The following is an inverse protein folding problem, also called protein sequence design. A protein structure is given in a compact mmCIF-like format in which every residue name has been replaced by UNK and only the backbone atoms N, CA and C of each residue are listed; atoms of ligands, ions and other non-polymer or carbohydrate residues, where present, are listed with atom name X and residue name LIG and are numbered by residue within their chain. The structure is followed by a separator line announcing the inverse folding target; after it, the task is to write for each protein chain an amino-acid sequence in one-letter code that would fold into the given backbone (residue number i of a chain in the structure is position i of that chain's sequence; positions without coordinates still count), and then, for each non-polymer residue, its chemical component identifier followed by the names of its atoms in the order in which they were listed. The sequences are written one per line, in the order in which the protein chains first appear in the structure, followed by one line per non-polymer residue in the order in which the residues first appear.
data_IF_491862818619
#
_entry.id   IF_491862818619
#
_cell.length_a   1.000
_cell.length_b   1.000
_cell.length_c   1.000
_cell.angle_alpha   90.00
_cell.angle_beta   90.00
_cell.angle_gamma   90.00
#
_symmetry.space_group_name_H-M   'P 1'
#
loop_
_entity.id
_entity.type
_entity.pdbx_description
1 polymer ?
#
# COMPACT_ATOMS: atom_id res chain seq x y z
N UNK A 1 0.54 -11.78 6.66
CA UNK A 1 0.00 -10.51 6.79
C UNK A 1 -0.90 -10.08 7.36
N UNK A 2 -0.99 -9.05 8.10
CA UNK A 2 -2.29 -8.87 9.29
C UNK A 2 -2.87 -7.68 8.64
N UNK A 3 -4.12 -7.26 9.44
CA UNK A 3 -4.52 -6.37 9.00
C UNK A 3 -5.60 -5.20 9.98
N UNK A 4 -5.03 -5.07 10.55
CA UNK A 4 -5.38 -4.35 12.14
C UNK A 4 -6.22 -3.06 12.27
N UNK A 5 -7.60 -3.37 13.13
CA UNK A 5 -8.32 -2.50 12.55
C UNK A 5 -9.43 -2.51 11.76
N UNK A 6 -9.24 -3.31 10.28
CA UNK A 6 -10.11 -3.53 9.61
C UNK A 6 -10.86 -4.71 9.28
N UNK A 7 -12.15 -4.63 9.77
CA UNK A 7 -13.31 -5.54 9.81
C UNK A 7 -14.19 -6.00 8.24
N UNK A 8 -14.52 -6.93 8.32
CA UNK A 8 -15.19 -7.49 7.57
C UNK A 8 -14.18 -7.83 6.67
N UNK A 9 -14.57 -8.75 5.18
CA UNK A 9 -13.87 -8.97 4.15
C UNK A 9 -12.66 -10.21 4.63
N UNK A 10 -13.03 -10.98 4.93
CA UNK A 10 -12.07 -11.78 5.33
C UNK A 10 -11.94 -12.60 4.22
N UNK A 11 -12.81 -13.74 2.96
CA UNK A 11 -11.87 -14.23 2.05
C UNK A 11 -11.00 -13.19 1.53
N UNK A 12 -10.42 -11.87 0.62
CA UNK A 12 -9.71 -11.01 0.69
C UNK A 12 -8.85 -10.84 1.42
N UNK A 13 -8.70 -10.60 2.81
CA UNK A 13 -7.93 -10.79 3.25
C UNK A 13 -7.33 -11.89 3.46
N UNK A 14 -7.98 -12.82 3.65
CA UNK A 14 -6.91 -14.34 3.70
C UNK A 14 -5.99 -14.64 2.72
N UNK A 15 -6.48 -14.44 1.21
CA UNK A 15 -6.17 -14.56 -0.02
C UNK A 15 -4.96 -13.61 -0.43
N UNK A 16 -4.75 -12.17 0.15
CA UNK A 16 -3.93 -11.39 0.04
C UNK A 16 -2.67 -11.73 1.33
N UNK A 17 -3.19 -12.56 2.07
CA UNK A 17 -2.30 -12.78 3.40
C UNK A 17 -1.50 -13.86 2.75
N UNK A 18 -2.11 -15.01 2.18
CA UNK A 18 -1.76 -15.73 1.90
C UNK A 18 -0.47 -15.91 0.27
N UNK A 19 -0.99 -15.11 -0.32
CA UNK A 19 -0.20 -14.40 -1.30
C UNK A 19 0.74 -13.62 -0.98
N UNK A 20 0.93 -12.82 0.14
CA UNK A 20 2.03 -12.11 0.58
C UNK A 20 2.81 -13.19 0.99
N UNK A 21 2.36 -14.41 1.89
CA UNK A 21 3.31 -15.35 2.43
C UNK A 21 4.32 -15.80 1.83
N UNK A 22 3.51 -16.51 0.79
CA UNK A 22 4.00 -17.36 -0.13
C UNK A 22 5.27 -16.50 -1.63
N UNK A 23 5.43 -15.05 -0.86
CA UNK A 23 6.27 -14.69 -1.82
C UNK A 23 5.84 -13.85 -3.28
N UNK A 24 4.67 -14.25 -3.75
CA UNK A 24 3.59 -14.32 -4.87
C UNK A 24 2.67 -13.04 -4.69
N UNK A 25 2.58 -12.04 -4.22
CA UNK A 25 1.93 -10.80 -4.01
C UNK A 25 1.92 -10.22 -5.38
N UNK A 26 0.34 -9.81 -5.62
CA UNK A 26 0.13 -9.24 -7.38
C UNK A 26 0.97 -7.90 -7.08
N UNK A 27 1.55 -7.45 -8.28
CA UNK A 27 2.36 -6.45 -8.56
C UNK A 27 1.17 -5.20 -8.77
N UNK A 28 0.11 -5.33 -8.78
CA UNK A 28 -1.42 -4.50 -8.98
C UNK A 28 -2.39 -4.70 -8.42
N UNK A 29 -3.43 -4.29 -7.49
CA UNK A 29 -4.78 -4.00 -7.19
C UNK A 29 -5.60 -3.08 -7.53
N UNK A 30 -6.77 -3.67 -7.86
CA UNK A 30 -7.63 -2.64 -7.80
C UNK A 30 -8.55 -3.33 -6.90
N UNK A 31 -8.68 -1.84 -5.87
CA UNK A 31 -10.13 -1.75 -5.02
C UNK A 31 -11.42 -1.43 -5.51
N UNK A 32 -12.38 -2.41 -5.43
CA UNK A 32 -13.90 -1.66 -5.93
C UNK A 32 -14.57 -1.64 -4.12
N UNK A 33 -15.82 -1.18 -4.44
CA UNK A 33 -16.80 -1.55 -3.64
C UNK A 33 -17.43 0.08 -3.35
N UNK A 34 -18.47 0.42 -2.61
CA UNK A 34 -19.30 1.05 -2.36
C UNK A 34 -18.25 2.62 -1.42
N UNK A 35 -18.65 3.59 -1.58
CA UNK A 35 -18.12 4.74 -0.92
C UNK A 35 -17.85 4.59 0.95
N UNK A 36 -16.97 4.38 1.71
CA UNK A 36 -17.20 4.99 2.81
C UNK A 36 -16.25 3.04 3.76
N UNK A 37 -16.51 1.84 2.36
CA UNK A 37 -16.19 0.94 3.19
C UNK A 37 -14.58 0.66 3.59
N UNK A 38 -13.77 1.91 3.27
CA UNK A 38 -12.18 2.10 3.71
C UNK A 38 -11.68 1.46 2.82
N UNK A 39 -11.72 1.47 1.42
CA UNK A 39 -10.31 1.05 0.26
C UNK A 39 -9.39 1.77 0.34
N UNK A 40 -9.33 3.39 0.79
CA UNK A 40 -8.09 4.17 1.12
C UNK A 40 -7.53 3.56 2.25
N UNK A 41 -8.26 3.17 3.45
CA UNK A 41 -7.61 2.73 4.80
C UNK A 41 -6.93 1.52 4.04
N UNK A 42 -7.51 0.64 3.33
CA UNK A 42 -7.24 -0.76 3.53
C UNK A 42 -6.06 -0.71 2.49
N UNK A 43 -5.47 -0.13 1.11
CA UNK A 43 -4.83 0.70 0.55
C UNK A 43 -3.29 1.12 1.45
N UNK A 44 -3.48 1.77 2.08
CA UNK A 44 -2.96 2.38 3.06
C UNK A 44 -2.05 0.94 3.95
N UNK A 45 -2.85 0.02 4.56
CA UNK A 45 -2.28 -0.97 5.15
C UNK A 45 -1.94 -1.95 4.37
N UNK A 46 -1.87 -2.01 3.72
CA UNK A 46 -1.26 -2.89 2.22
C UNK A 46 0.17 -2.48 2.03
N UNK A 47 0.16 -1.11 1.49
CA UNK A 47 1.19 -0.31 1.59
C UNK A 47 2.41 -0.19 2.66
N UNK A 48 1.60 -0.42 3.89
CA UNK A 48 2.31 -0.88 5.38
C UNK A 48 3.51 -2.03 5.31
N UNK A 49 2.72 -3.12 4.89
CA UNK A 49 2.62 -4.33 5.35
C UNK A 49 3.90 -4.78 4.18
N UNK A 50 3.54 -3.91 2.84
CA UNK A 50 4.31 -4.41 1.95
C UNK A 50 6.23 -3.98 2.06
N UNK A 51 6.65 -2.30 2.80
CA UNK A 51 7.42 -1.92 3.11
C UNK A 51 7.86 -2.19 4.53
N UNK A 52 7.50 -3.49 5.07
CA UNK A 52 7.82 -3.83 6.69
C UNK A 52 8.79 -4.19 6.65
N UNK A 53 9.83 -4.76 7.09
CA UNK A 53 10.74 -5.11 7.40
C UNK A 53 10.92 -6.41 8.36
N UNK A 54 9.70 -7.07 8.80
CA UNK A 54 9.30 -7.84 9.57
C UNK A 54 8.22 -8.81 8.89
N UNK A 55 8.33 -9.27 7.78
CA UNK A 55 7.66 -10.03 6.99
C UNK A 55 6.28 -10.99 7.48
N UNK A 56 7.60 -11.66 8.40
CA UNK A 56 6.25 -12.63 9.21
C UNK A 56 5.37 -12.15 10.15
N UNK A 57 5.16 -10.96 10.37
CA UNK A 57 3.78 -9.98 11.14
C UNK A 57 3.90 -8.68 10.83
N UNK A 58 3.86 -9.07 9.65
CA UNK A 58 3.68 -7.83 8.40
C UNK A 58 2.22 -6.88 8.60
N UNK A 59 1.69 -6.01 8.59
CA UNK A 59 2.60 -4.81 9.77
C UNK A 59 3.14 -5.43 10.40
N UNK A 60 4.31 -4.79 11.40
CA UNK A 60 4.82 -4.99 12.44
C UNK A 60 4.16 -3.75 13.57
N UNK A 61 3.88 -2.62 12.81
CA UNK A 61 3.75 -1.57 13.38
C UNK A 61 4.93 -0.91 14.49
N UNK A 62 6.18 -1.08 14.26
CA UNK A 62 7.08 -1.11 15.12
C UNK A 62 8.57 -0.61 14.99
N UNK A 63 8.83 -1.35 13.18
CA UNK A 63 9.77 -0.94 12.58
C UNK A 63 9.51 0.71 11.97
N UNK A 64 10.79 1.21 11.38
CA UNK A 64 11.13 2.27 11.58
C UNK A 64 10.34 2.82 10.05
N UNK A 65 10.29 1.93 9.06
CA UNK A 65 9.58 2.08 7.67
C UNK A 65 8.28 1.50 8.04
N UNK A 66 7.55 0.69 9.20
CA UNK A 66 5.65 1.11 8.96
C UNK A 66 5.65 2.09 9.95
N UNK A 67 6.89 2.61 10.70
CA UNK A 67 6.36 3.86 11.64
C UNK A 67 6.27 4.95 10.58
N UNK A 68 6.84 5.27 9.49
CA UNK A 68 6.85 6.08 8.51
C UNK A 68 6.15 6.22 7.40
N UNK A 69 5.77 5.04 7.15
CA UNK A 69 4.43 4.14 5.98
C UNK A 69 3.22 4.98 7.12
N UNK A 70 2.96 4.52 8.62
CA UNK A 70 1.44 5.24 9.33
C UNK A 70 1.67 6.35 8.87
N UNK A 71 2.91 7.38 9.08
CA UNK A 71 2.79 9.33 8.96
C UNK A 71 2.90 9.15 7.91
N UNK A 72 2.54 8.39 6.62
CA UNK A 72 2.72 9.15 5.12
C UNK A 72 3.89 9.70 4.66
N UNK A 73 5.14 9.71 5.22
CA UNK A 73 6.46 10.00 5.01
C UNK A 73 7.15 9.05 4.21
N UNK A 74 7.31 8.10 4.67
CA UNK A 74 7.74 6.54 3.72
C UNK A 74 8.27 6.90 2.08
N UNK A 75 9.86 6.59 2.02
CA UNK A 75 10.37 7.53 0.74
C UNK A 75 9.52 6.85 -0.48
N UNK A 76 9.28 5.53 -0.06
CA UNK A 76 9.52 4.62 -1.50
C UNK A 76 7.69 3.92 -1.32
N UNK A 77 6.98 4.61 -0.69
CA UNK A 77 5.28 4.85 -0.57
C UNK A 77 5.30 6.30 -1.66
N UNK A 78 4.49 6.08 -2.41
CA UNK A 78 3.67 7.61 -3.02
C UNK A 78 2.25 7.76 -3.47
N UNK A 79 1.79 8.23 -2.79
CA UNK A 79 0.14 9.19 -3.05
C UNK A 79 0.08 9.62 -4.09
N UNK A 80 -0.96 9.40 -5.06
CA UNK A 80 -1.73 10.21 -5.81
C UNK A 80 -3.09 10.23 -5.63
N UNK A 81 -3.04 11.53 -5.38
CA UNK A 81 -4.81 12.03 -5.81
C UNK A 81 -5.08 13.06 -6.43
N UNK A 82 -6.11 13.01 -7.05
CA UNK A 82 -6.85 13.39 -8.39
C UNK A 82 -6.95 15.11 -8.10
N UNK A 83 -6.07 16.30 -8.86
CA UNK A 83 -6.37 17.43 -8.47
C UNK A 83 -7.77 18.19 -9.25
N UNK A 84 -7.27 19.55 -9.02
CA UNK A 84 -8.76 20.22 -9.25
C UNK A 84 -10.64 19.93 -9.47
N UNK A 85 -11.11 20.88 -10.10
CA UNK A 85 -12.40 20.66 -9.67
C UNK A 85 -13.12 18.86 -10.28
N UNK A 86 -12.20 18.47 -11.32
CA UNK A 86 -12.59 17.15 -11.69
C UNK A 86 -12.32 16.24 -10.82
N UNK A 87 -11.55 16.29 -10.62
CA UNK A 87 -10.41 15.01 -8.81
C UNK A 87 -10.05 14.13 -10.07
N UNK A 88 -9.39 14.57 -10.77
CA UNK A 88 -8.37 13.58 -12.13
C UNK A 88 -7.51 13.55 -12.13
N UNK A 89 -6.50 12.52 -11.84
CA UNK A 89 -4.99 12.70 -12.20
C UNK A 89 -4.38 13.14 -13.25
N UNK A 90 -3.52 14.33 -13.57
CA UNK A 90 -2.94 14.95 -14.56
C UNK A 90 -1.88 13.50 -15.23
N UNK A 91 -1.76 14.09 -16.71
CA UNK A 91 -1.27 13.54 -17.34
C UNK A 91 0.61 13.45 -16.85
N UNK A 92 1.29 14.64 -16.31
CA UNK A 92 2.12 15.27 -15.43
C UNK A 92 2.53 14.18 -14.23
N UNK A 93 1.33 13.97 -13.69
CA UNK A 93 1.79 13.29 -11.98
C UNK A 93 1.94 11.53 -12.78
N UNK A 94 1.17 11.54 -13.50
CA UNK A 94 1.74 9.65 -13.90
C UNK A 94 2.74 9.42 -14.21
N UNK A 95 3.61 10.38 -15.33
CA UNK A 95 4.71 10.30 -16.05
C UNK A 95 5.77 10.62 -14.82
N UNK A 96 5.83 11.79 -13.93
CA UNK A 96 6.55 11.20 -12.48
C UNK A 96 6.47 10.13 -12.03
N UNK A 97 5.44 9.70 -11.92
CA UNK A 97 5.21 8.26 -10.98
C UNK A 97 6.19 7.34 -11.76
N UNK A 98 5.93 7.20 -13.07
CA UNK A 98 6.38 6.10 -13.83
C UNK A 98 7.75 6.37 -13.81
N UNK A 99 8.29 7.40 -13.91
CA UNK A 99 9.67 7.70 -13.92
C UNK A 99 10.59 7.13 -12.49
N UNK A 100 9.69 7.62 -11.36
CA UNK A 100 9.87 7.36 -9.75
C UNK A 100 10.20 5.54 -10.21
N UNK A 101 9.40 4.78 -10.44
CA UNK A 101 9.52 3.38 -10.24
C UNK A 101 10.76 2.82 -11.07
N UNK A 102 11.16 3.47 -12.40
CA UNK A 102 12.72 2.64 -12.59
C UNK A 102 13.67 2.88 -11.44
N UNK A 103 13.65 3.66 -10.27
CA UNK A 103 15.04 4.08 -9.17
C UNK A 103 14.70 3.02 -8.21
N UNK A 104 15.64 2.14 -7.67
CA UNK A 104 15.98 1.44 -6.67
C UNK A 104 14.99 2.01 -5.43
N UNK A 105 14.56 0.87 -4.73
CA UNK A 105 13.80 1.68 -3.13
C UNK A 105 14.99 2.24 -2.27
N UNK A 106 14.77 3.44 -2.08
CA UNK A 106 15.78 4.02 -0.78
C UNK A 106 15.82 3.15 0.06
N UNK A 107 14.75 2.67 1.01
CA UNK A 107 14.72 2.13 1.85
C UNK A 107 13.76 0.55 1.90
N UNK A 108 13.08 0.45 1.25
CA UNK A 108 12.17 -0.85 1.21
C UNK A 108 13.10 -2.22 0.96
N UNK A 109 13.51 -2.76 1.66
CA UNK A 109 13.77 -4.19 1.34
C UNK A 109 13.20 -5.34 0.28
N UNK A 110 13.25 -5.44 -0.60
CA UNK A 110 12.36 -6.45 -1.89
C UNK A 110 12.92 -7.77 -1.54
#
# INVERSE_FOLDING_TARGET
MEFPGFLGNAPVKEALSQAFSAGRFPHALLLQGEPGVGKRTFARLLAQALVCRHKDRAPCGECPSCVRAKAGSHPDIRVLEGSGATRSLSVEQIKELTMDAYRAPEEAQV
#
